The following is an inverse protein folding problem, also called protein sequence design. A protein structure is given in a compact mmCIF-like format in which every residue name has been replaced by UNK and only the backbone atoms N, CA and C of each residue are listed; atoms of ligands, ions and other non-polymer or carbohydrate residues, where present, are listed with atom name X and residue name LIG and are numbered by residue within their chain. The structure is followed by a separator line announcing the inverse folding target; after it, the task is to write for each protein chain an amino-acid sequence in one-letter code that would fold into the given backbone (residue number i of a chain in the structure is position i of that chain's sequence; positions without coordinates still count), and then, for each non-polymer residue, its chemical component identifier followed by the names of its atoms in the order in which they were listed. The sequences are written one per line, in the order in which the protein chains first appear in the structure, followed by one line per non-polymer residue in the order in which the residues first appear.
data_IF_101122746395
#
_entry.id   IF_101122746395
#
_cell.length_a   1.000
_cell.length_b   1.000
_cell.length_c   1.000
_cell.angle_alpha   90.00
_cell.angle_beta   90.00
_cell.angle_gamma   90.00
#
_symmetry.space_group_name_H-M   'P 1'
#
loop_
_entity.id
_entity.type
_entity.pdbx_description
1 polymer ?
#
# COMPACT_ATOMS: atom_id res chain seq x y z
N UNK A 1 13.58 -0.48 1.35
CA UNK A 1 12.46 -0.59 0.84
C UNK A 1 11.42 0.65 1.79
N UNK A 2 9.95 0.63 1.67
CA UNK A 2 9.08 1.39 2.20
C UNK A 2 8.10 0.01 2.35
N UNK A 3 7.64 -0.34 3.33
CA UNK A 3 6.68 -1.43 3.53
C UNK A 3 5.33 -0.93 3.56
N UNK A 4 3.77 -1.41 2.81
CA UNK A 4 3.14 -1.27 2.26
C UNK A 4 1.84 -2.32 3.58
N UNK A 5 1.30 -1.37 4.25
CA UNK A 5 0.17 -2.10 5.11
C UNK A 5 -1.03 -1.98 4.81
N UNK A 6 -1.56 -2.77 4.15
CA UNK A 6 -3.14 -2.78 3.35
C UNK A 6 -4.20 -3.72 4.22
N UNK A 7 -4.85 -4.01 3.55
CA UNK A 7 -6.58 -4.89 4.26
C UNK A 7 -6.44 -5.76 3.05
N UNK A 8 -5.97 -7.36 3.20
CA UNK A 8 -6.07 -7.92 1.45
C UNK A 8 -7.41 -7.85 1.68
N UNK A 9 -8.43 -8.23 1.89
CA UNK A 9 -10.13 -7.94 1.72
C UNK A 9 -10.64 -9.10 2.01
N UNK A 10 -11.53 -9.46 1.73
CA UNK A 10 -12.52 -11.48 1.79
C UNK A 10 -12.62 -11.98 0.00
N UNK A 11 -12.39 -11.01 -1.37
CA UNK A 11 -12.39 -11.41 -2.24
C UNK A 11 -10.98 -12.38 -2.46
N UNK A 12 -10.72 -13.52 -3.43
CA UNK A 12 -9.90 -13.84 -3.95
C UNK A 12 -9.16 -12.70 -5.00
N UNK A 13 -8.17 -12.89 -5.44
CA UNK A 13 -7.56 -11.84 -6.29
C UNK A 13 -7.95 -12.15 -7.19
N UNK A 14 -8.86 -10.93 -8.24
CA UNK A 14 -9.37 -11.12 -9.05
C UNK A 14 -8.63 -9.92 -10.41
N UNK A 15 -7.66 -9.48 -10.23
CA UNK A 15 -6.72 -8.24 -10.74
C UNK A 15 -5.36 -8.99 -11.12
N UNK A 16 -4.93 -8.65 -12.31
CA UNK A 16 -3.62 -9.08 -12.89
C UNK A 16 -2.75 -7.68 -12.65
N UNK A 17 -1.17 -7.79 -12.42
CA UNK A 17 -0.20 -6.61 -12.29
C UNK A 17 0.85 -7.74 -12.76
N UNK A 18 1.63 -6.51 -13.70
CA UNK A 18 3.10 -6.66 -14.10
C UNK A 18 4.11 -6.51 -13.06
N UNK A 19 4.80 -6.99 -12.76
CA UNK A 19 5.95 -7.11 -11.99
C UNK A 19 7.40 -7.71 -12.60
N UNK A 20 8.36 -6.53 -13.38
CA UNK A 20 9.43 -6.89 -14.22
C UNK A 20 8.87 -8.10 -15.54
N UNK A 21 7.42 -7.47 -15.90
CA UNK A 21 6.97 -8.18 -17.28
C UNK A 21 6.35 -9.75 -16.91
N UNK A 22 6.18 -10.24 -15.34
CA UNK A 22 5.67 -11.22 -15.32
C UNK A 22 3.97 -11.20 -14.99
N UNK A 23 3.06 -11.39 -15.36
CA UNK A 23 1.74 -11.26 -14.58
C UNK A 23 1.70 -12.01 -13.33
N UNK A 24 0.91 -11.34 -12.30
CA UNK A 24 1.21 -11.30 -10.87
C UNK A 24 -0.53 -10.93 -10.53
N UNK A 25 -1.14 -12.07 -9.75
CA UNK A 25 -2.32 -11.82 -9.43
C UNK A 25 -2.54 -11.38 -8.10
N UNK A 26 -3.55 -10.28 -7.95
CA UNK A 26 -3.50 -9.58 -6.72
C UNK A 26 -5.13 -9.27 -6.34
N UNK A 27 -5.59 -8.84 -5.23
CA UNK A 27 -6.80 -8.66 -4.88
C UNK A 27 -7.17 -7.15 -5.56
N UNK A 28 -8.36 -6.74 -6.22
CA UNK A 28 -9.06 -4.94 -6.57
C UNK A 28 -8.34 -4.34 -5.35
N UNK A 29 -8.03 -4.32 -4.55
CA UNK A 29 -7.67 -3.49 -2.98
C UNK A 29 -6.01 -3.02 -3.15
N UNK A 30 -5.66 -4.08 -3.09
CA UNK A 30 -4.18 -3.57 -3.70
C UNK A 30 -4.01 -3.20 -5.01
N UNK A 31 -4.53 -3.77 -5.76
CA UNK A 31 -4.55 -2.72 -7.80
C UNK A 31 -5.13 -1.61 -7.24
N UNK A 32 -5.50 -0.74 -6.76
CA UNK A 32 -6.44 0.11 -6.29
C UNK A 32 -5.05 1.07 -6.03
N UNK A 33 -4.61 0.43 -4.88
CA UNK A 33 -3.36 1.44 -4.51
C UNK A 33 -2.24 1.52 -5.63
N UNK A 34 -2.01 0.04 -6.03
CA UNK A 34 -1.05 0.42 -7.27
C UNK A 34 -1.30 1.52 -8.40
N UNK A 35 -2.57 1.67 -8.48
CA UNK A 35 -2.90 2.79 -9.38
C UNK A 35 -2.55 4.37 -9.01
N UNK A 36 -2.91 4.21 -8.23
CA UNK A 36 -3.12 5.21 -7.12
C UNK A 36 -1.57 5.84 -6.88
N UNK A 37 -1.09 4.48 -6.41
CA UNK A 37 0.77 5.13 -6.18
C UNK A 37 1.54 5.69 -7.48
N UNK A 38 1.00 4.53 -8.54
CA UNK A 38 1.61 4.86 -9.93
C UNK A 38 1.35 6.67 -10.35
N UNK A 39 0.33 7.02 -9.68
CA UNK A 39 -0.60 8.76 -10.56
C UNK A 39 0.48 9.49 -9.73
N UNK A 40 1.11 9.34 -8.29
CA UNK A 40 1.75 9.95 -7.66
C UNK A 40 3.61 9.81 -7.57
N UNK A 41 3.96 10.89 -7.92
CA UNK A 41 5.36 11.33 -8.52
C UNK A 41 6.22 10.89 -7.37
N UNK A 42 6.09 11.10 -5.88
CA UNK A 42 6.20 10.41 -4.36
C UNK A 42 7.15 9.12 -4.61
N UNK A 43 6.51 8.26 -4.97
CA UNK A 43 5.70 6.76 -4.75
C UNK A 43 6.55 6.08 -5.96
N UNK A 44 6.54 6.44 -7.32
CA UNK A 44 7.07 5.86 -8.64
C UNK A 44 8.64 5.21 -8.38
N UNK A 45 9.19 6.21 -7.43
CA UNK A 45 10.83 6.18 -6.97
C UNK A 45 10.99 5.05 -5.87
N UNK A 46 10.28 4.87 -5.30
CA UNK A 46 10.44 3.91 -4.46
C UNK A 46 10.34 2.31 -4.32
N UNK A 47 11.17 1.65 -3.79
CA UNK A 47 11.43 0.69 -3.47
C UNK A 47 10.15 0.29 -2.28
N UNK A 48 9.13 -0.94 -2.91
CA UNK A 48 8.15 -0.99 -2.10
C UNK A 48 7.69 -2.42 -1.53
N UNK A 49 8.12 -3.04 -0.50
CA UNK A 49 7.89 -3.99 0.32
C UNK A 49 5.73 -4.86 -0.06
N UNK A 50 5.70 -5.40 -0.64
CA UNK A 50 4.13 -5.37 -0.28
C UNK A 50 4.00 -7.46 -0.49
N UNK A 51 3.57 -7.74 0.71
CA UNK A 51 3.38 -9.52 0.84
C UNK A 51 2.66 -9.63 -0.18
N UNK A 52 1.95 -9.66 -0.66
CA UNK A 52 1.32 -9.99 -1.67
C UNK A 52 1.97 -10.04 -3.21
N UNK A 53 3.06 -9.81 -3.21
CA UNK A 53 4.00 -9.62 -4.66
C UNK A 53 5.56 -10.14 -3.91
N UNK A 54 5.57 -9.66 -2.60
CA UNK A 54 7.46 -10.04 -2.42
C UNK A 54 7.33 -11.69 -1.89
N UNK A 55 6.06 -12.12 -1.82
CA UNK A 55 6.10 -13.57 -0.66
C UNK A 55 5.47 -14.46 -1.93
N UNK A 56 5.76 -16.06 -2.03
CA UNK A 56 5.43 -16.73 -2.64
C UNK A 56 4.06 -17.62 -2.10
N UNK A 57 2.88 -17.09 -2.31
CA UNK A 57 1.82 -16.85 -2.06
C UNK A 57 1.11 -18.61 -2.45
N UNK A 58 2.14 -19.70 -3.38
CA UNK A 58 1.67 -20.92 -3.45
C UNK A 58 2.65 -21.98 -2.53
N UNK A 59 3.10 -21.16 -2.24
CA UNK A 59 4.29 -21.85 -0.77
C UNK A 59 3.88 -21.66 0.56
N UNK A 60 2.97 -22.63 1.38
CA UNK A 60 2.87 -22.55 2.56
C UNK A 60 4.34 -22.70 3.43
N UNK A 61 5.05 -23.30 3.31
CA UNK A 61 6.31 -22.87 3.83
C UNK A 61 6.90 -21.88 3.91
N UNK A 62 7.24 -20.79 2.37
CA UNK A 62 7.35 -19.67 2.71
C UNK A 62 6.80 -18.78 3.20
N UNK A 63 5.19 -18.64 2.96
CA UNK A 63 4.32 -17.52 3.61
C UNK A 63 4.52 -18.22 5.23
N UNK A 64 4.42 -19.12 5.55
CA UNK A 64 4.51 -19.56 7.43
C UNK A 64 6.18 -19.05 7.85
N UNK A 65 7.17 -19.05 7.11
CA UNK A 65 8.26 -18.23 6.74
C UNK A 65 8.35 -16.77 7.34
N UNK A 66 8.38 -16.17 6.22
CA UNK A 66 7.69 -14.98 5.97
C UNK A 66 7.08 -13.85 6.49
N UNK A 67 5.66 -15.08 7.02
CA UNK A 67 4.85 -14.52 8.78
C UNK A 67 6.12 -14.42 9.78
N UNK A 68 6.43 -15.12 9.93
CA UNK A 68 7.38 -15.29 10.99
C UNK A 68 8.46 -14.06 11.13
N UNK A 69 8.86 -13.77 10.02
CA UNK A 69 9.80 -12.41 9.67
C UNK A 69 8.55 -10.98 10.00
N UNK A 70 7.62 -10.86 9.79
CA UNK A 70 6.99 -9.32 9.53
C UNK A 70 7.24 -8.87 10.67
N UNK A 71 7.03 -9.37 11.96
CA UNK A 71 7.85 -8.42 12.82
C UNK A 71 9.64 -7.51 12.56
N UNK A 72 10.82 -8.05 11.58
CA UNK A 72 11.50 -7.69 11.22
C UNK A 72 11.33 -6.64 10.36
N UNK A 73 10.75 -7.65 9.31
CA UNK A 73 10.43 -7.04 7.71
C UNK A 73 10.00 -5.48 7.95
N UNK A 74 8.61 -4.96 8.77
CA UNK A 74 8.64 -4.11 9.14
C UNK A 74 9.21 -2.85 10.24
N UNK A 75 9.36 -3.58 10.67
CA UNK A 75 11.32 -2.57 12.01
C UNK A 75 11.75 -2.44 11.21
N UNK A 76 12.68 -2.95 10.26
CA UNK A 76 13.81 -2.71 8.83
C UNK A 76 13.31 -1.77 8.04
N UNK A 77 11.95 -1.15 8.03
CA UNK A 77 11.31 -0.84 6.71
C UNK A 77 11.82 0.98 7.02
N UNK A 78 12.15 1.91 5.86
CA UNK A 78 12.50 2.92 6.16
C UNK A 78 11.03 3.70 6.55
N UNK A 79 9.97 3.20 6.17
CA UNK A 79 8.68 3.93 5.90
C UNK A 79 7.39 2.79 6.43
N UNK A 80 6.28 3.02 6.85
CA UNK A 80 5.19 1.99 6.55
C UNK A 80 4.31 3.03 5.94
N UNK A 81 3.96 2.93 4.55
CA UNK A 81 2.60 3.22 4.24
C UNK A 81 1.34 2.53 4.37
N UNK A 82 0.39 3.46 5.09
CA UNK A 82 -0.64 2.65 5.21
C UNK A 82 -1.89 2.76 4.30
N UNK A 83 -2.37 1.76 3.82
CA UNK A 83 -3.33 2.04 2.54
C UNK A 83 -4.78 1.75 3.27
N UNK A 84 -5.76 2.90 3.55
CA UNK A 84 -6.79 2.68 4.65
C UNK A 84 -7.85 2.60 3.05
N UNK A 85 -7.97 2.48 1.49
CA UNK A 85 -8.94 2.24 0.87
C UNK A 85 -8.82 3.96 -0.09
N UNK A 86 -9.24 3.90 -1.29
CA UNK A 86 -9.99 4.97 -1.67
C UNK A 86 -10.55 5.98 -0.67
N UNK A 87 -10.11 7.41 -1.06
CA UNK A 87 -10.73 8.31 -0.29
C UNK A 87 -12.38 8.43 -0.31
N UNK A 88 -13.14 8.71 1.16
CA UNK A 88 -14.53 8.53 0.67
C UNK A 88 -14.87 10.06 1.45
N UNK A 89 -15.95 10.77 1.39
CA UNK A 89 -16.38 11.63 1.65
C UNK A 89 -16.32 11.84 3.73
N UNK A 90 -15.24 12.47 4.01
CA UNK A 90 -14.76 13.05 5.37
C UNK A 90 -13.60 12.31 5.95
N UNK A 91 -13.30 11.54 4.94
CA UNK A 91 -11.69 11.10 4.78
C UNK A 91 -10.65 11.93 4.87
N UNK A 92 -10.43 12.99 4.39
CA UNK A 92 -9.65 14.22 4.95
C UNK A 92 -9.63 14.80 5.77
N UNK A 93 -11.01 14.96 6.49
CA UNK A 93 -10.84 15.19 7.83
C UNK A 93 -10.64 14.30 9.08
N UNK A 94 -11.26 12.75 8.30
CA UNK A 94 -10.46 12.04 9.71
C UNK A 94 -8.77 11.90 9.46
N UNK A 95 -7.88 12.15 8.20
CA UNK A 95 -6.81 12.24 8.22
C UNK A 95 -6.13 13.52 8.69
N UNK A 96 -7.00 14.26 8.78
CA UNK A 96 -6.30 15.69 9.26
C UNK A 96 -6.52 15.35 11.32
N UNK A 97 -6.99 15.07 11.30
CA UNK A 97 -7.40 14.46 13.19
C UNK A 97 -6.12 13.74 13.46
N UNK A 98 -5.79 12.67 12.44
CA UNK A 98 -4.76 11.76 13.04
C UNK A 98 -3.25 12.36 12.63
N UNK A 99 -3.11 12.79 11.99
CA UNK A 99 -1.76 13.70 11.30
C UNK A 99 -1.53 14.42 12.81
N UNK A 100 -2.12 15.16 13.63
CA UNK A 100 -1.87 15.20 14.88
C UNK A 100 -1.11 14.63 15.62
N UNK A 101 -1.13 13.60 15.72
CA UNK A 101 -0.89 12.44 16.41
C UNK A 101 0.11 11.14 16.91
N UNK A 102 0.76 11.21 15.67
CA UNK A 102 1.72 9.91 15.38
C UNK A 102 3.11 10.89 15.18
N UNK A 103 4.18 10.55 15.96
CA UNK A 103 5.28 11.24 16.23
C UNK A 103 6.45 10.44 15.16
N UNK A 104 5.98 9.21 14.98
CA UNK A 104 6.79 8.26 14.32
C UNK A 104 6.09 8.13 12.32
N UNK A 105 7.13 8.39 11.49
CA UNK A 105 6.49 8.61 9.97
C UNK A 105 5.58 7.62 9.28
N UNK A 106 4.76 7.34 10.00
CA UNK A 106 3.46 6.23 9.07
C UNK A 106 2.75 7.57 8.58
N UNK A 107 2.97 7.13 7.51
CA UNK A 107 2.58 7.81 6.16
C UNK A 107 0.71 7.39 5.89
N UNK A 108 -0.24 7.99 6.97
CA UNK A 108 -1.64 7.59 6.49
C UNK A 108 -1.84 8.12 5.11
N UNK A 109 -2.13 7.43 4.24
CA UNK A 109 -2.80 8.20 2.90
C UNK A 109 -4.25 7.88 2.79
N UNK A 110 -5.22 8.79 2.53
CA UNK A 110 -6.08 8.86 2.07
C UNK A 110 -6.81 10.27 1.09
N UNK A 111 -5.82 10.11 0.16
CA UNK A 111 -6.30 11.15 -0.76
C UNK A 111 -6.50 10.61 -2.40
N UNK A 112 -7.99 10.75 -2.32
CA UNK A 112 -8.34 11.15 -3.96
C UNK A 112 -9.36 12.62 -3.21
N UNK A 113 -8.83 13.24 -4.88
CA UNK A 113 -9.58 14.69 -4.73
C UNK A 113 -9.27 15.58 -4.19
N UNK A 114 -7.95 16.40 -4.41
CA UNK A 114 -8.05 17.84 -4.62
C UNK A 114 -7.50 17.96 -5.95
N UNK A 115 -7.99 17.30 -7.55
CA UNK A 115 -7.56 18.12 -8.55
C UNK A 115 -8.91 19.01 -9.28
N UNK A 116 -8.95 20.08 -7.85
CA UNK A 116 -9.22 21.12 -8.73
C UNK A 116 -8.48 22.32 -8.26
N UNK A 117 -7.85 23.26 -8.92
CA UNK A 117 -7.95 24.79 -8.72
C UNK A 117 -6.16 24.29 -8.14
N UNK A 118 -5.29 24.86 -8.84
CA UNK A 118 -5.26 26.67 -8.86
C UNK A 118 -4.27 26.38 -10.58
N UNK A 119 -4.84 27.06 -11.52
CA UNK A 119 -3.91 28.24 -12.52
C UNK A 119 -2.29 28.36 -12.32
N UNK A 120 -1.50 27.62 -13.68
CA UNK A 120 -1.16 28.72 -14.88
C UNK A 120 -1.43 27.81 -16.13
#
# INVERSE_FOLDING_TARGET
YTALSYTWGKCDPDCTVLVDGTPVRVTRNLKRFLDQAARLHKYRSRQHWIDAICIDQTSMTECTHQVGLMADIYSKARSVLVWLGPAYRGSQTAMKMLRGQYRREIWIEAEAQLCEFQLV
#
